data_IF_885570931304
#
_entry.id   IF_885570931304
#
_cell.length_a   1.000
_cell.length_b   1.000
_cell.length_c   1.000
_cell.angle_alpha   90.00
_cell.angle_beta   90.00
_cell.angle_gamma   90.00
#
_symmetry.space_group_name_H-M   'P 1'
#
loop_
_entity.id
_entity.type
_entity.pdbx_description
1 polymer ?
#
# COMPACT_ATOMS: atom_id res chain seq x y z
N UNK A 1 -18.36 -15.64 15.33
CA UNK A 1 -17.08 -14.92 14.89
C UNK A 1 -16.23 -16.02 14.68
N UNK A 2 -15.45 -16.06 13.88
CA UNK A 2 -14.39 -17.05 13.21
C UNK A 2 -13.19 -16.46 13.74
N UNK A 3 -12.78 -17.60 14.60
CA UNK A 3 -11.45 -17.69 15.26
C UNK A 3 -10.35 -17.82 14.00
N UNK A 4 -9.46 -17.19 14.74
CA UNK A 4 -8.20 -16.94 13.77
C UNK A 4 -7.78 -18.55 13.31
N UNK A 5 -8.07 -19.88 13.92
CA UNK A 5 -7.71 -20.65 13.98
C UNK A 5 -8.61 -20.91 12.82
N UNK A 6 -9.95 -20.76 12.91
CA UNK A 6 -11.05 -21.24 11.70
C UNK A 6 -10.28 -20.63 10.59
N UNK A 7 -10.40 -19.56 10.31
CA UNK A 7 -10.11 -18.57 9.20
C UNK A 7 -8.47 -18.99 8.36
N UNK A 8 -7.37 -19.50 9.37
CA UNK A 8 -6.21 -20.23 8.61
C UNK A 8 -6.75 -21.41 8.52
N UNK A 9 -7.84 -22.47 8.31
CA UNK A 9 -7.99 -24.16 7.96
C UNK A 9 -9.22 -23.31 6.37
N UNK A 10 -9.63 -21.91 6.67
CA UNK A 10 -10.49 -21.75 5.03
C UNK A 10 -9.11 -21.52 4.10
N UNK A 11 -8.01 -20.80 4.85
CA UNK A 11 -7.02 -20.05 3.52
C UNK A 11 -6.27 -21.56 3.25
N UNK A 12 -6.08 -22.87 3.75
CA UNK A 12 -5.46 -24.06 3.85
C UNK A 12 -6.45 -24.39 2.28
N UNK A 13 -7.90 -24.80 2.51
CA UNK A 13 -8.58 -25.30 1.44
C UNK A 13 -8.89 -24.23 0.64
N UNK A 14 -8.70 -23.39 0.74
CA UNK A 14 -8.31 -22.05 -0.58
C UNK A 14 -6.85 -22.24 -1.29
N UNK A 15 -5.65 -22.89 -0.71
CA UNK A 15 -4.42 -23.06 -1.16
C UNK A 15 -4.44 -24.62 -1.77
N UNK A 16 -5.35 -25.50 -1.39
CA UNK A 16 -5.86 -26.82 -1.99
C UNK A 16 -5.86 -26.82 -3.20
N UNK A 17 -7.05 -26.34 -2.95
CA UNK A 17 -8.14 -25.82 -4.03
C UNK A 17 -7.08 -25.10 -5.42
N UNK A 18 -6.24 -24.15 -5.08
CA UNK A 18 -5.23 -23.42 -5.74
C UNK A 18 -4.28 -24.40 -6.60
N UNK A 19 -3.47 -25.21 -5.34
CA UNK A 19 -2.49 -26.31 -5.91
C UNK A 19 -3.25 -27.64 -7.26
N UNK A 20 -4.49 -28.00 -6.16
CA UNK A 20 -4.94 -28.32 -7.76
C UNK A 20 -5.55 -27.81 -9.32
N UNK A 21 -5.83 -26.53 -8.88
CA UNK A 21 -5.77 -26.06 -9.92
C UNK A 21 -4.44 -25.70 -10.83
N UNK A 22 -3.23 -25.75 -9.86
CA UNK A 22 -2.16 -25.56 -10.86
C UNK A 22 -1.75 -26.93 -11.47
N UNK A 23 -2.02 -27.92 -10.60
CA UNK A 23 -1.54 -29.11 -10.90
C UNK A 23 -2.16 -29.27 -12.23
N UNK A 24 -3.49 -29.34 -12.02
CA UNK A 24 -4.36 -29.79 -13.60
C UNK A 24 -4.61 -29.24 -14.61
N UNK A 25 -3.68 -27.81 -14.58
CA UNK A 25 -3.29 -26.79 -15.77
C UNK A 25 -1.89 -26.61 -16.20
N UNK A 26 -1.45 -27.86 -15.69
CA UNK A 26 0.12 -27.87 -15.50
C UNK A 26 0.59 -25.60 -15.66
N UNK A 27 0.39 -25.55 -14.87
CA UNK A 27 0.11 -24.06 -14.74
C UNK A 27 1.80 -24.00 -14.15
N UNK A 28 2.49 -22.52 -14.92
CA UNK A 28 4.14 -22.89 -13.79
C UNK A 28 4.13 -21.97 -12.54
N UNK A 29 4.30 -22.69 -11.32
CA UNK A 29 4.00 -21.87 -9.68
C UNK A 29 5.28 -21.38 -10.02
N UNK A 30 6.70 -21.07 -10.53
CA UNK A 30 7.75 -20.38 -10.63
C UNK A 30 7.26 -18.83 -10.29
N UNK A 31 6.27 -18.54 -11.09
CA UNK A 31 5.72 -17.10 -11.89
C UNK A 31 4.71 -16.81 -10.53
N UNK A 32 4.36 -17.63 -9.30
CA UNK A 32 3.66 -17.36 -8.33
C UNK A 32 3.81 -16.45 -7.50
N UNK A 33 4.15 -15.16 -7.06
CA UNK A 33 4.79 -14.20 -6.62
C UNK A 33 3.76 -14.30 -5.16
N UNK A 34 4.32 -13.70 -3.58
CA UNK A 34 3.62 -13.65 -2.64
C UNK A 34 1.99 -12.51 -2.67
N UNK A 35 2.42 -11.26 -4.12
CA UNK A 35 1.51 -10.67 -3.75
C UNK A 35 0.53 -11.61 -5.14
N UNK A 36 0.56 -12.05 -5.72
CA UNK A 36 0.11 -12.70 -7.00
C UNK A 36 -0.63 -14.06 -6.02
N UNK A 37 -0.41 -14.46 -5.14
CA UNK A 37 -0.99 -15.42 -4.02
C UNK A 37 -2.04 -14.62 -3.40
N UNK A 38 -1.57 -13.58 -2.48
CA UNK A 38 -2.29 -12.68 -1.86
C UNK A 38 -3.49 -12.57 -2.50
N UNK A 39 -3.79 -11.93 -4.44
CA UNK A 39 -4.66 -11.50 -4.90
C UNK A 39 -5.76 -12.76 -5.09
N UNK A 40 -5.40 -13.88 -5.78
CA UNK A 40 -5.52 -15.28 -6.15
C UNK A 40 -6.27 -15.76 -4.51
N UNK A 41 -6.18 -15.71 -3.45
CA UNK A 41 -6.27 -16.14 -2.27
C UNK A 41 -7.66 -14.90 -1.76
N UNK A 42 -7.32 -13.78 -1.73
CA UNK A 42 -8.66 -13.03 -1.97
C UNK A 42 -9.86 -12.79 -2.72
N UNK A 43 -9.25 -13.13 -4.27
CA UNK A 43 -10.51 -13.21 -5.29
C UNK A 43 -11.44 -14.46 -4.46
N UNK A 44 -10.95 -15.52 -4.14
CA UNK A 44 -11.99 -16.72 -3.01
C UNK A 44 -12.74 -16.29 -2.51
N UNK A 45 -12.16 -15.34 -1.34
CA UNK A 45 -12.86 -15.34 0.03
C UNK A 45 -13.72 -13.77 -0.60
N UNK A 46 -13.69 -13.17 -1.57
CA UNK A 46 -14.54 -12.09 -2.21
C UNK A 46 -15.91 -12.96 -2.98
N UNK A 47 -15.35 -13.58 -4.08
CA UNK A 47 -16.27 -14.66 -4.70
C UNK A 47 -17.17 -15.56 -3.79
N UNK A 48 -16.46 -16.20 -2.83
CA UNK A 48 -17.26 -16.72 -1.32
C UNK A 48 -18.09 -16.25 -0.76
N UNK A 49 -18.29 -14.97 0.05
CA UNK A 49 -18.19 -14.58 1.28
C UNK A 49 -17.39 -14.47 2.05
N UNK A 50 -16.54 -14.97 2.22
CA UNK A 50 -15.16 -15.69 3.44
C UNK A 50 -15.23 -14.78 4.31
N UNK A 51 -15.64 -15.03 5.86
CA UNK A 51 -15.08 -14.40 7.29
C UNK A 51 -14.04 -14.83 7.40
N UNK A 52 -12.83 -14.28 6.27
CA UNK A 52 -11.67 -14.02 6.36
C UNK A 52 -10.71 -12.13 6.50
N UNK A 53 -10.78 -12.15 7.41
CA UNK A 53 -10.21 -10.70 7.60
C UNK A 53 -8.94 -9.94 6.75
N UNK A 54 -9.47 -9.16 6.34
CA UNK A 54 -8.35 -8.57 5.34
C UNK A 54 -8.33 -7.16 5.18
N UNK A 55 -7.42 -6.43 4.53
CA UNK A 55 -7.33 -4.92 4.65
C UNK A 55 -6.60 -4.30 2.98
N UNK A 56 -6.80 -3.22 2.62
CA UNK A 56 -6.45 -2.60 1.16
C UNK A 56 -5.08 -2.18 1.60
N UNK A 57 -3.79 -2.48 1.44
CA UNK A 57 -2.14 -2.40 2.02
C UNK A 57 -1.48 -2.34 0.44
N UNK A 58 -0.53 -1.44 0.43
CA UNK A 58 0.69 -1.75 -0.81
C UNK A 58 0.48 -2.03 -2.00
N UNK A 59 0.17 -3.35 -1.85
CA UNK A 59 -0.04 -3.80 -3.46
C UNK A 59 -1.97 -4.03 -3.09
N UNK A 60 -2.53 -4.03 -2.42
CA UNK A 60 -3.90 -3.80 -2.70
C UNK A 60 -4.48 -5.11 -1.31
N UNK A 61 -5.42 -5.54 -1.64
CA UNK A 61 -5.92 -6.39 -0.53
C UNK A 61 -5.25 -7.51 -0.13
N UNK A 62 -4.78 -7.67 1.52
CA UNK A 62 -3.29 -8.38 2.54
C UNK A 62 -4.67 -8.93 3.23
N UNK A 63 -4.71 -10.51 2.93
CA UNK A 63 -5.10 -11.09 4.49
C UNK A 63 -4.97 -11.17 5.83
N UNK A 64 -3.43 -10.84 5.87
CA UNK A 64 -2.61 -10.47 7.05
C UNK A 64 -2.25 -9.29 7.53
N UNK A 65 -3.02 -8.34 7.20
CA UNK A 65 -2.59 -7.16 7.67
C UNK A 65 -1.28 -6.69 7.30
N UNK A 66 -0.50 -7.37 6.43
CA UNK A 66 1.11 -6.87 5.98
C UNK A 66 2.07 -7.63 6.86
N UNK A 67 1.42 -8.46 8.01
CA UNK A 67 2.57 -9.04 9.16
C UNK A 67 3.02 -10.41 8.87
N UNK A 68 1.77 -10.93 8.03
CA UNK A 68 2.10 -12.95 7.92
C UNK A 68 2.14 -13.19 6.33
N UNK A 69 2.26 -12.39 5.27
CA UNK A 69 1.73 -13.16 3.94
C UNK A 69 2.19 -14.54 3.89
N UNK A 70 0.91 -15.06 3.09
CA UNK A 70 0.92 -16.20 2.96
C UNK A 70 2.08 -16.61 2.26
N UNK A 71 2.98 -17.83 2.34
CA UNK A 71 3.64 -18.01 2.17
C UNK A 71 4.00 -18.76 0.73
N UNK A 72 4.18 -18.82 0.05
CA UNK A 72 4.40 -19.45 -1.76
C UNK A 72 4.54 -20.87 -1.76
N UNK A 73 4.94 -20.89 -0.80
CA UNK A 73 5.51 -22.63 -0.64
C UNK A 73 4.15 -23.10 0.22
N UNK A 74 3.06 -22.56 0.68
CA UNK A 74 2.32 -23.62 1.62
C UNK A 74 1.48 -23.59 0.61
N UNK A 75 1.45 -23.52 -0.96
CA UNK A 75 0.84 -23.91 -2.15
C UNK A 75 1.40 -24.93 -3.01
N UNK A 76 1.17 -26.11 -2.69
CA UNK A 76 1.61 -27.37 -3.51
C UNK A 76 0.82 -27.76 -4.47
N UNK A 77 1.63 -28.19 -5.35
CA UNK A 77 0.57 -28.94 -6.79
C UNK A 77 0.78 -29.72 -6.80
N UNK A 78 -0.61 -30.53 -6.71
CA UNK A 78 -0.82 -31.99 -6.25
C UNK A 78 -2.46 -32.03 -7.29
N UNK A 79 -2.68 -33.29 -7.09
CA UNK A 79 -3.98 -34.08 -7.89
C UNK A 79 -5.08 -33.54 -6.83
N UNK A 80 -6.41 -33.52 -7.03
CA UNK A 80 -7.50 -33.56 -5.99
C UNK A 80 -7.62 -35.13 -5.24
N UNK A 81 -7.46 -35.96 -5.91
CA UNK A 81 -7.25 -37.39 -5.34
C UNK A 81 -6.11 -37.35 -4.06
N UNK A 82 -5.09 -36.78 -4.30
CA UNK A 82 -4.14 -36.52 -3.02
C UNK A 82 -4.62 -35.78 -2.27
N UNK A 83 -5.55 -34.56 -1.99
CA UNK A 83 -5.94 -34.25 -0.98
C UNK A 83 -6.65 -35.35 -0.08
N UNK A 84 -6.89 -35.09 1.27
CA UNK A 84 -7.41 -36.02 2.37
C UNK A 84 -8.60 -35.39 2.53
N UNK A 85 -9.41 -34.51 1.98
CA UNK A 85 -10.85 -34.46 2.36
C UNK A 85 -11.11 -33.34 0.97
N UNK A 86 -11.11 -33.84 -0.15
CA UNK A 86 -11.32 -32.82 -1.18
C UNK A 86 -12.58 -32.13 -1.38
N UNK A 87 -13.78 -33.44 -1.04
CA UNK A 87 -15.44 -33.01 -0.89
C UNK A 87 -15.97 -32.15 -0.46
N UNK A 88 -15.41 -32.46 0.78
CA UNK A 88 -15.53 -31.56 1.96
C UNK A 88 -14.74 -30.58 2.77
N UNK A 89 -15.16 -29.09 3.40
CA UNK A 89 -14.04 -28.34 3.65
C UNK A 89 -13.60 -28.81 5.33
N UNK A 90 -12.57 -28.62 5.89
CA UNK A 90 -12.22 -28.86 6.79
C UNK A 90 -12.66 -28.38 8.21
N UNK A 91 -13.42 -27.32 7.69
CA UNK A 91 -14.37 -26.67 9.09
C UNK A 91 -15.56 -26.69 8.86
N UNK A 92 -16.70 -26.50 9.47
CA UNK A 92 -17.73 -26.25 9.20
C UNK A 92 -18.49 -27.58 9.01
N UNK A 93 -19.68 -26.98 8.01
CA UNK A 93 -20.17 -27.85 6.88
C UNK A 93 -20.33 -27.23 5.25
N UNK A 94 -19.97 -28.40 4.70
CA UNK A 94 -20.55 -27.62 2.95
C UNK A 94 -21.19 -26.57 2.46
N UNK A 95 -22.48 -26.48 3.51
CA UNK A 95 -23.55 -24.97 3.61
C UNK A 95 -22.62 -23.42 4.05
N UNK A 96 -21.81 -23.73 4.94
CA UNK A 96 -21.37 -22.70 5.41
C UNK A 96 -19.50 -22.12 4.52
N UNK A 97 -19.30 -23.17 4.10
CA UNK A 97 -17.81 -23.18 3.36
C UNK A 97 -17.58 -24.22 2.24
N UNK A 98 -16.66 -23.44 0.65
CA UNK A 98 -16.96 -24.58 0.23
C UNK A 98 -15.61 -25.57 0.55
N UNK A 99 -15.71 -26.49 -0.37
CA UNK A 99 -14.60 -27.78 -0.44
C UNK A 99 -13.01 -27.56 -0.89
N UNK A 100 -12.65 -28.11 -1.07
CA UNK A 100 -11.33 -27.78 -2.05
C UNK A 100 -11.35 -28.21 -3.31
N UNK A 101 -12.21 -28.91 -3.57
CA UNK A 101 -12.36 -29.39 -4.83
C UNK A 101 -13.57 -27.86 -5.71
N UNK A 102 -14.31 -27.53 -4.62
CA UNK A 102 -15.01 -26.23 -5.18
C UNK A 102 -14.38 -25.18 -5.46
N UNK A 103 -13.59 -25.16 -4.68
CA UNK A 103 -12.09 -23.87 -4.86
C UNK A 103 -11.29 -24.33 -6.03
N UNK A 104 -10.83 -25.36 -6.41
CA UNK A 104 -10.21 -25.89 -7.79
C UNK A 104 -10.66 -25.49 -8.76
N UNK A 105 -12.40 -25.92 -8.83
CA UNK A 105 -13.31 -25.64 -10.02
C UNK A 105 -13.51 -23.86 -10.11
N UNK A 106 -13.10 -23.28 -8.91
CA UNK A 106 -13.37 -21.99 -9.49
C UNK A 106 -11.95 -21.38 -9.72
N UNK A 107 -11.15 -21.32 -9.58
CA UNK A 107 -9.50 -21.72 -9.88
C UNK A 107 -9.10 -21.71 -11.30
N UNK A 108 -9.58 -23.04 -11.51
CA UNK A 108 -10.06 -23.53 -13.34
C UNK A 108 -10.78 -22.48 -14.12
N UNK A 109 -12.16 -22.58 -13.92
CA UNK A 109 -13.33 -21.63 -14.32
C UNK A 109 -13.77 -20.13 -14.71
N UNK A 110 -13.43 -20.10 -13.51
CA UNK A 110 -13.64 -18.66 -13.13
C UNK A 110 -12.45 -17.31 -13.12
N UNK A 111 -11.55 -18.05 -12.99
CA UNK A 111 -10.17 -17.30 -12.98
C UNK A 111 -9.48 -18.05 -14.47
N UNK A 112 -8.42 -16.72 -15.01
CA UNK A 112 -7.63 -17.17 -15.97
C UNK A 112 -6.24 -17.46 -15.02
N UNK A 113 -6.37 -18.66 -14.49
CA UNK A 113 -5.17 -18.78 -13.53
C UNK A 113 -3.68 -18.35 -14.14
N UNK A 114 -3.72 -18.92 -15.68
CA UNK A 114 -2.68 -19.26 -16.42
C UNK A 114 -2.40 -18.22 -16.93
N UNK A 115 -3.31 -17.15 -17.41
CA UNK A 115 -2.72 -15.84 -17.78
C UNK A 115 -1.82 -15.33 -16.47
N UNK A 116 -2.45 -15.00 -15.32
CA UNK A 116 -2.09 -14.22 -13.65
C UNK A 116 -0.79 -14.98 -13.80
N UNK A 117 -0.67 -16.26 -13.91
CA UNK A 117 0.74 -16.33 -13.49
C UNK A 117 1.96 -15.77 -14.56
N UNK A 118 1.52 -16.19 -15.84
CA UNK A 118 2.35 -15.69 -16.87
C UNK A 118 2.49 -14.04 -16.78
N UNK A 119 1.60 -13.23 -16.47
CA UNK A 119 1.71 -11.85 -16.73
C UNK A 119 2.84 -11.19 -15.86
N UNK A 120 3.04 -10.27 -16.27
CA UNK A 120 4.13 -9.60 -15.02
C UNK A 120 2.99 -8.41 -13.69
N UNK A 121 3.82 -9.06 -12.86
CA UNK A 121 3.18 -8.68 -11.34
C UNK A 121 2.39 -7.03 -11.56
N UNK A 122 3.37 -6.36 -12.02
CA UNK A 122 2.20 -4.75 -11.73
C UNK A 122 1.60 -4.36 -12.84
N UNK A 123 1.29 -5.19 -14.04
CA UNK A 123 0.73 -5.69 -14.98
C UNK A 123 -0.98 -5.89 -14.71
N UNK A 124 -0.81 -7.34 -13.98
CA UNK A 124 -1.90 -7.94 -13.54
C UNK A 124 -2.39 -7.16 -12.20
N UNK A 125 -1.64 -6.63 -11.41
CA UNK A 125 -2.42 -5.19 -10.29
C UNK A 125 -3.26 -4.41 -10.86
N UNK A 126 -2.54 -3.93 -11.98
CA UNK A 126 -3.87 -2.98 -12.33
C UNK A 126 -5.66 -3.53 -12.88
N UNK A 127 -5.37 -4.38 -13.38
CA UNK A 127 -6.34 -5.04 -13.76
C UNK A 127 -7.16 -5.54 -12.87
N UNK A 128 -6.34 -6.33 -11.55
CA UNK A 128 -6.98 -6.70 -10.38
C UNK A 128 -7.28 -5.51 -9.37
N UNK A 129 -6.71 -4.11 -9.33
CA UNK A 129 -7.48 -3.23 -8.56
C UNK A 129 -8.56 -2.60 -9.52
N UNK A 130 -8.64 -2.88 -11.07
CA UNK A 130 -9.49 -2.14 -11.80
C UNK A 130 -11.09 -2.68 -11.12
N UNK A 131 -11.00 -3.96 -11.11
CA UNK A 131 -12.19 -5.28 -10.75
C UNK A 131 -12.62 -4.94 -9.50
N UNK A 132 -11.71 -4.69 -8.67
CA UNK A 132 -11.63 -5.37 -7.15
C UNK A 132 -11.53 -4.48 -6.31
N UNK A 133 -10.76 -3.53 -6.12
CA UNK A 133 -10.32 -2.30 -5.52
C UNK A 133 -11.85 -1.44 -4.68
N UNK A 134 -11.53 -1.28 -3.54
CA UNK A 134 -12.90 -0.12 -2.99
C UNK A 134 -13.11 1.03 -3.86
N UNK A 135 -13.78 1.50 -4.21
CA UNK A 135 -14.29 2.37 -5.11
C UNK A 135 -13.34 3.45 -5.00
N UNK A 136 -13.75 4.13 -3.72
CA UNK A 136 -13.03 5.07 -3.68
C UNK A 136 -11.45 5.12 -3.70
N UNK A 137 -10.85 4.06 -3.28
CA UNK A 137 -9.33 3.93 -3.52
C UNK A 137 -8.71 3.29 -5.15
N UNK A 138 -9.76 3.07 -6.21
CA UNK A 138 -9.49 2.32 -6.99
C UNK A 138 -8.19 2.98 -7.98
N UNK A 139 -8.64 4.28 -8.59
CA UNK A 139 -8.33 5.21 -9.44
C UNK A 139 -6.41 5.48 -9.03
N UNK A 140 -6.46 5.76 -7.93
CA UNK A 140 -5.53 6.08 -6.66
C UNK A 140 -4.18 4.43 -6.54
N UNK A 141 -4.64 3.45 -6.67
CA UNK A 141 -4.32 2.10 -6.77
C UNK A 141 -3.67 2.05 -8.27
N UNK A 142 -4.70 2.18 -9.16
CA UNK A 142 -4.37 1.74 -10.25
C UNK A 142 -3.60 2.95 -10.47
N UNK A 143 -2.85 3.96 -10.15
CA UNK A 143 -2.00 5.27 -10.70
C UNK A 143 -0.63 4.69 -10.09
N UNK A 144 -0.95 4.71 -9.02
CA UNK A 144 0.30 3.68 -8.28
C UNK A 144 0.77 2.48 -8.58
N UNK A 145 0.30 1.78 -9.24
CA UNK A 145 0.65 0.74 -9.76
C UNK A 145 1.85 1.01 -11.44
N UNK A 146 0.85 2.02 -11.98
CA UNK A 146 1.37 2.42 -13.38
C UNK A 146 2.99 2.89 -12.54
N UNK A 147 2.76 3.98 -11.74
CA UNK A 147 3.86 4.10 -11.48
C UNK A 147 5.07 3.32 -10.77
N UNK A 148 4.78 2.57 -10.09
CA UNK A 148 5.44 1.17 -9.37
C UNK A 148 6.10 0.68 -10.51
N UNK A 149 5.22 0.37 -11.34
CA UNK A 149 6.43 -0.24 -12.84
C UNK A 149 7.47 0.36 -13.57
N UNK A 150 7.06 1.98 -13.50
CA UNK A 150 8.14 2.40 -13.98
C UNK A 150 9.46 2.91 -13.15
N UNK A 151 9.21 2.86 -12.28
CA UNK A 151 9.69 3.10 -10.83
C UNK A 151 10.74 1.67 -10.55
N UNK A 152 10.08 0.07 -11.08
CA UNK A 152 10.82 -0.77 -11.54
C UNK A 152 11.64 -1.11 -12.67
N UNK A 153 11.28 -0.50 -13.25
CA UNK A 153 11.93 -0.79 -14.59
C UNK A 153 13.22 0.11 -14.61
N UNK A 154 13.22 1.24 -13.70
CA UNK A 154 14.55 2.09 -13.61
C UNK A 154 15.63 1.45 -12.68
N UNK A 155 15.11 0.76 -11.11
CA UNK A 155 15.36 -0.05 -10.36
C UNK A 155 16.18 -1.05 -10.86
N UNK A 156 15.62 -1.78 -11.70
CA UNK A 156 16.62 -3.05 -12.71
C UNK A 156 17.65 -2.60 -13.55
N UNK A 157 17.30 -1.22 -14.28
CA UNK A 157 18.35 -0.73 -14.93
C UNK A 157 19.78 -0.81 -14.18
N UNK A 158 21.35 -0.92 -14.96
CA UNK A 158 22.43 -0.48 -14.23
C UNK A 158 22.57 1.22 -15.23
N UNK A 159 23.74 1.70 -14.30
CA UNK A 159 23.61 3.06 -14.75
C UNK A 159 24.34 3.68 -16.05
N UNK A 160 24.55 2.98 -17.17
CA UNK A 160 24.86 3.03 -18.74
C UNK A 160 23.45 2.71 -19.28
N UNK A 161 23.02 1.94 -19.07
CA UNK A 161 21.40 1.71 -19.25
C UNK A 161 20.31 3.07 -19.07
N UNK A 162 20.21 3.68 -17.85
CA UNK A 162 19.41 4.57 -17.55
C UNK A 162 20.02 6.12 -18.19
N UNK A 163 21.60 5.93 -18.02
CA UNK A 163 21.96 7.23 -18.74
C UNK A 163 21.32 6.78 -20.36
N UNK A 164 21.56 6.16 -21.52
CA UNK A 164 21.21 5.96 -22.40
C UNK A 164 19.29 5.87 -22.45
N UNK A 165 18.61 5.76 -21.67
CA UNK A 165 17.31 5.69 -21.53
C UNK A 165 16.32 7.09 -20.79
N UNK A 166 17.36 7.71 -20.21
CA UNK A 166 17.15 8.51 -19.19
C UNK A 166 15.58 9.70 -19.16
N UNK A 167 16.26 10.48 -20.90
CA UNK A 167 15.35 11.19 -20.75
C UNK A 167 13.72 10.61 -21.05
N UNK A 168 13.48 9.87 -21.71
CA UNK A 168 12.25 8.81 -22.01
C UNK A 168 11.98 8.01 -20.19
N UNK A 169 12.90 8.03 -19.42
CA UNK A 169 11.89 7.20 -18.00
C UNK A 169 11.41 8.75 -17.12
N UNK A 170 12.10 9.83 -17.43
CA UNK A 170 12.27 10.79 -16.25
C UNK A 170 10.92 11.42 -17.14
N UNK A 171 10.62 11.48 -18.40
CA UNK A 171 9.22 12.38 -18.64
C UNK A 171 8.17 11.18 -18.54
N UNK A 172 8.12 9.72 -18.45
CA UNK A 172 7.41 9.03 -18.43
C UNK A 172 6.98 9.10 -16.57
N UNK A 173 8.07 9.16 -15.76
CA UNK A 173 7.73 9.51 -14.09
C UNK A 173 6.89 10.60 -13.55
N UNK A 174 7.50 11.77 -14.53
CA UNK A 174 6.72 12.80 -14.05
C UNK A 174 5.44 12.85 -14.66
N UNK A 175 5.29 12.38 -15.93
CA UNK A 175 3.62 12.17 -16.01
C UNK A 175 3.06 11.14 -15.09
N UNK A 176 3.43 10.11 -14.60
CA UNK A 176 2.82 9.33 -13.96
C UNK A 176 3.05 10.14 -12.31
N UNK A 177 3.87 10.62 -11.79
CA UNK A 177 3.86 11.42 -10.58
C UNK A 177 2.67 12.52 -10.71
N UNK A 178 2.32 13.13 -12.02
CA UNK A 178 1.68 14.30 -11.86
C UNK A 178 -0.17 13.72 -11.89
N UNK A 179 -0.17 12.35 -12.22
CA UNK A 179 -1.41 11.76 -12.19
C UNK A 179 -1.63 10.83 -10.71
N UNK A 180 -0.57 10.54 -10.28
CA UNK A 180 -0.62 10.40 -8.96
C UNK A 180 -1.19 11.12 -7.80
N UNK A 181 -0.63 12.63 -8.27
CA UNK A 181 -0.66 13.67 -6.77
C UNK A 181 -2.07 13.95 -7.67
N UNK A 182 -2.44 14.09 -8.81
CA UNK A 182 -4.10 14.66 -9.32
C UNK A 182 -4.95 13.50 -8.22
N UNK A 183 -5.08 12.31 -8.36
CA UNK A 183 -5.83 11.26 -7.60
C UNK A 183 -5.93 11.11 -6.35
N UNK A 184 -4.64 11.62 -5.45
CA UNK A 184 -4.51 11.75 -3.83
C UNK A 184 -5.35 13.17 -3.67
N UNK A 185 -5.26 14.20 -4.38
CA UNK A 185 -5.57 15.82 -3.91
C UNK A 185 -7.05 15.16 -4.12
N UNK A 186 -7.70 15.20 -5.02
CA UNK A 186 -8.86 14.51 -5.09
C UNK A 186 -9.66 13.99 -4.55
N UNK A 187 -9.26 12.74 -3.96
CA UNK A 187 -9.77 11.79 -2.48
C UNK A 187 -10.11 12.27 -1.77
N UNK A 188 -11.51 12.51 -1.61
CA UNK A 188 -11.87 12.98 0.20
C UNK A 188 -11.50 12.05 1.37
N UNK A 189 -11.09 10.65 0.96
CA UNK A 189 -11.22 9.76 1.69
C UNK A 189 -9.16 9.69 2.42
N UNK A 190 -8.49 10.39 1.73
CA UNK A 190 -7.11 10.45 2.19
C UNK A 190 -7.07 12.05 2.87
N UNK A 191 -6.05 11.62 3.82
CA UNK A 191 -6.00 12.60 4.88
C UNK A 191 -5.00 13.51 4.57
N UNK A 192 -4.99 14.64 5.06
CA UNK A 192 -3.84 16.21 5.30
C UNK A 192 -2.64 15.09 5.25
N UNK A 193 -2.59 14.51 6.38
CA UNK A 193 -0.93 13.77 6.78
C UNK A 193 -0.32 13.23 5.75
N UNK A 194 -1.36 12.15 5.40
CA UNK A 194 -1.14 10.72 3.74
C UNK A 194 -0.88 11.82 2.83
N UNK A 195 -1.63 13.12 2.48
CA UNK A 195 -1.67 13.56 1.09
C UNK A 195 -0.16 14.45 1.27
N UNK A 196 0.17 15.48 2.76
CA UNK A 196 1.50 16.44 2.79
C UNK A 196 2.62 15.00 2.70
N UNK A 197 2.48 13.88 3.05
CA UNK A 197 3.80 13.44 3.31
C UNK A 197 3.90 12.59 2.05
N UNK A 198 3.09 12.13 1.02
CA UNK A 198 3.43 12.13 -0.50
C UNK A 198 3.67 12.99 -1.12
N UNK A 199 3.38 14.14 -0.91
CA UNK A 199 3.17 15.57 -1.61
C UNK A 199 4.95 15.95 -1.63
N UNK A 200 5.28 16.11 -0.11
CA UNK A 200 6.81 16.11 0.36
C UNK A 200 7.60 15.49 -0.47
N UNK A 201 7.31 13.72 -0.70
CA UNK A 201 8.38 12.61 -1.34
C UNK A 201 7.84 13.23 -2.74
N UNK A 202 7.01 13.28 -3.75
CA UNK A 202 6.98 13.56 -4.98
C UNK A 202 7.67 15.26 -5.40
N UNK A 203 7.28 15.87 -4.40
CA UNK A 203 8.30 17.15 -4.63
C UNK A 203 9.85 17.22 -4.51
N UNK A 204 10.51 16.51 -3.52
CA UNK A 204 11.95 15.74 -4.30
C UNK A 204 12.07 15.03 -5.31
N UNK A 205 11.33 14.04 -5.58
CA UNK A 205 11.96 13.82 -6.65
C UNK A 205 11.62 14.61 -8.33
N UNK A 206 10.71 15.34 -8.55
CA UNK A 206 10.49 16.29 -9.44
C UNK A 206 11.73 17.65 -9.35
N UNK A 207 12.10 17.39 -7.57
CA UNK A 207 13.60 18.30 -7.97
C UNK A 207 14.96 17.85 -8.73
N UNK A 208 14.88 16.29 -8.25
CA UNK A 208 15.89 15.55 -8.89
C UNK A 208 15.77 15.35 -10.38
N UNK A 209 14.23 14.63 -10.68
CA UNK A 209 13.78 15.18 -12.19
C UNK A 209 14.39 16.68 -12.89
N UNK A 210 14.09 17.13 -12.56
CA UNK A 210 14.60 18.61 -13.06
C UNK A 210 15.75 18.92 -13.17
N UNK A 211 16.38 18.31 -11.99
CA UNK A 211 17.79 18.66 -11.88
C UNK A 211 18.55 17.85 -13.30
N UNK A 212 18.21 16.47 -13.11
CA UNK A 212 18.50 15.86 -14.22
C UNK A 212 18.68 16.10 -15.88
N UNK A 213 17.20 16.49 -16.24
CA UNK A 213 16.84 17.03 -17.50
C UNK A 213 17.90 18.12 -18.19
N UNK A 214 18.43 19.26 -16.91
CA UNK A 214 18.71 20.34 -17.11
C UNK A 214 20.72 19.83 -17.22
N UNK A 215 21.42 18.94 -16.63
CA UNK A 215 22.61 18.60 -16.54
C UNK A 215 22.97 17.63 -17.83
N UNK A 216 23.71 18.54 -18.53
CA UNK A 216 24.62 17.77 -19.78
C UNK A 216 25.29 16.58 -19.83
N UNK A 217 25.97 16.16 -18.39
CA UNK A 217 26.69 14.76 -18.62
C UNK A 217 25.87 13.57 -17.51
N UNK A 218 25.75 12.81 -18.26
CA UNK A 218 25.61 11.36 -17.64
C UNK A 218 25.63 10.90 -15.90
N UNK A 219 24.95 10.54 -15.59
CA UNK A 219 25.24 10.32 -14.02
C UNK A 219 26.60 9.10 -13.75
N UNK A 220 27.42 9.83 -12.79
CA UNK A 220 27.55 8.47 -12.44
C UNK A 220 27.36 7.42 -11.33
N UNK A 221 28.00 6.13 -11.41
CA UNK A 221 27.46 4.90 -10.81
C UNK A 221 27.46 5.47 -8.85
N UNK A 222 27.55 6.49 -8.60
CA UNK A 222 27.71 7.04 -7.39
C UNK A 222 26.13 8.09 -7.19
N UNK A 223 26.00 8.47 -8.22
CA UNK A 223 25.05 9.63 -8.16
C UNK A 223 23.35 8.74 -8.30
N UNK A 224 23.91 7.80 -9.12
CA UNK A 224 22.94 6.92 -9.62
C UNK A 224 22.40 5.89 -8.47
N UNK A 225 23.05 5.64 -7.70
CA UNK A 225 22.60 4.83 -6.40
C UNK A 225 22.15 5.50 -5.55
N UNK A 226 22.35 6.83 -5.49
CA UNK A 226 21.57 7.70 -4.44
C UNK A 226 20.23 7.94 -5.04
N UNK A 227 20.08 7.83 -6.56
CA UNK A 227 18.32 8.45 -7.14
C UNK A 227 17.95 7.06 -6.89
N UNK A 228 18.38 5.84 -7.16
CA UNK A 228 17.63 4.61 -6.94
C UNK A 228 17.49 4.52 -5.23
N UNK A 229 17.96 5.20 -4.21
CA UNK A 229 17.25 5.07 -3.02
C UNK A 229 16.21 6.15 -2.82
N UNK A 230 16.27 6.81 -3.71
CA UNK A 230 14.58 8.21 -3.62
C UNK A 230 14.07 7.15 -4.08
N UNK A 231 14.05 6.45 -5.40
CA UNK A 231 12.70 5.97 -5.73
C UNK A 231 12.25 4.48 -4.64
N UNK A 232 13.35 4.41 -4.37
CA UNK A 232 13.12 3.32 -3.41
C UNK A 232 11.94 3.58 -2.07
N UNK A 233 12.33 4.72 -1.43
CA UNK A 233 11.70 5.56 -0.62
C UNK A 233 9.88 5.72 -0.87
N UNK A 234 9.82 5.74 -2.25
CA UNK A 234 8.21 5.58 -2.39
C UNK A 234 7.76 4.30 -1.97
N UNK A 235 8.34 3.16 -1.74
CA UNK A 235 7.72 1.92 -1.34
C UNK A 235 8.32 1.68 -0.06
N UNK A 236 8.97 2.20 0.96
CA UNK A 236 9.47 1.83 1.88
C UNK A 236 8.60 3.28 2.94
N UNK A 237 8.49 4.34 2.54
CA UNK A 237 7.95 5.34 3.24
C UNK A 237 6.67 5.88 2.48
N UNK A 238 7.16 6.61 1.44
CA UNK A 238 5.77 7.70 0.87
C UNK A 238 4.23 6.64 0.59
N UNK A 239 4.84 5.83 -0.23
CA UNK A 239 3.21 5.14 -0.57
C UNK A 239 3.04 3.98 0.66
N UNK A 240 3.79 3.59 1.59
CA UNK A 240 3.43 3.12 2.80
C UNK A 240 2.87 3.90 3.67
N UNK A 241 3.19 5.18 3.68
CA UNK A 241 2.02 6.03 4.84
C UNK A 241 0.79 6.25 4.38
N UNK A 242 0.55 6.64 3.18
CA UNK A 242 -1.06 6.60 2.18
C UNK A 242 -1.70 5.45 2.36
N UNK A 243 -0.93 4.16 2.11
CA UNK A 243 -1.53 2.74 1.76
C UNK A 243 -1.62 2.29 3.31
N UNK A 244 -1.26 2.91 4.60
CA UNK A 244 -1.32 2.77 5.69
C UNK A 244 -2.71 3.48 6.33
N UNK A 245 -3.10 4.79 6.03
CA UNK A 245 -4.65 5.07 6.16
C UNK A 245 -5.30 4.33 5.85
N UNK A 246 -4.84 3.58 4.28
CA UNK A 246 -5.99 3.17 3.49
C UNK A 246 -6.52 1.98 4.05
N UNK A 247 -5.36 1.39 4.80
CA UNK A 247 -5.30 -0.52 5.73
C UNK A 247 -6.14 -0.14 6.82
N UNK A 248 -6.20 0.93 7.32
CA UNK A 248 -7.02 1.44 8.74
C UNK A 248 -8.38 1.25 8.25
N UNK A 249 -8.82 2.39 7.09
CA UNK A 249 -10.38 2.32 6.67
C UNK A 249 -11.21 0.71 5.99
N UNK A 250 -10.04 0.53 5.35
CA UNK A 250 -11.19 -0.84 4.94
C UNK A 250 -10.88 -2.43 5.49
N UNK A 251 -10.26 -2.32 6.44
CA UNK A 251 -10.07 -3.46 7.41
C UNK A 251 -11.89 -4.42 7.60
N UNK A 252 -11.36 -5.54 7.35
CA UNK A 252 -12.80 -6.31 7.46
C UNK A 252 -12.75 -7.51 8.03
N UNK A 253 -13.59 -8.08 8.25
CA UNK A 253 -13.43 -9.44 9.07
C UNK A 253 -13.66 -9.69 10.24
N UNK A 254 -13.46 -11.02 10.63
CA UNK A 254 -13.73 -11.29 12.28
C UNK A 254 -12.69 -10.58 13.14
N UNK A 255 -11.30 -10.51 12.82
CA UNK A 255 -10.21 -9.72 13.59
C UNK A 255 -9.75 -8.31 13.15
N UNK A 256 -10.82 -7.44 12.57
CA UNK A 256 -10.44 -6.14 11.64
C UNK A 256 -9.93 -5.12 12.68
N UNK A 257 -10.15 -5.15 14.42
CA UNK A 257 -9.35 -4.46 15.41
C UNK A 257 -7.63 -5.04 15.00
N UNK A 258 -7.83 -5.62 15.30
CA UNK A 258 -6.44 -6.64 15.11
C UNK A 258 -5.42 -5.72 14.03
N UNK A 259 -5.91 -5.68 13.08
CA UNK A 259 -5.56 -5.32 11.94
C UNK A 259 -5.04 -3.30 12.00
N UNK A 260 -6.52 -2.73 12.38
CA UNK A 260 -6.41 -1.57 12.90
C UNK A 260 -5.27 -1.05 13.87
N UNK A 261 -5.35 -2.02 14.76
CA UNK A 261 -4.34 -1.37 15.83
C UNK A 261 -2.94 -1.60 15.17
N UNK A 262 -2.57 -2.80 13.91
CA UNK A 262 -1.37 -2.95 13.86
C UNK A 262 -0.93 -1.79 12.66
N UNK A 263 -2.21 -1.41 12.17
CA UNK A 263 -1.89 -0.29 11.54
C UNK A 263 -1.72 1.06 11.65
N UNK A 264 -2.44 1.45 12.88
CA UNK A 264 -1.41 2.72 13.57
C UNK A 264 -0.75 2.70 14.40
N UNK A 265 -0.18 1.53 14.70
CA UNK A 265 0.92 1.38 15.34
C UNK A 265 2.08 1.54 14.62
N UNK A 266 1.95 1.38 12.77
CA UNK A 266 3.06 1.31 11.61
C UNK A 266 3.41 2.79 11.44
N UNK A 267 1.61 3.61 11.40
CA UNK A 267 1.71 4.57 11.20
C UNK A 267 2.07 5.54 12.02
N UNK A 268 1.98 5.36 13.37
CA UNK A 268 2.50 6.16 14.35
C UNK A 268 4.12 6.01 14.74
N UNK A 269 4.45 5.13 14.25
CA UNK A 269 6.03 4.71 14.19
C UNK A 269 6.61 5.00 12.67
N UNK A 270 5.88 5.31 11.79
CA UNK A 270 6.79 5.64 10.47
C UNK A 270 6.64 7.20 10.38
N UNK A 271 5.56 7.70 11.09
CA UNK A 271 5.40 9.46 10.94
C UNK A 271 6.26 9.86 11.99
N UNK A 272 6.54 9.30 13.35
CA UNK A 272 8.00 10.13 14.13
C UNK A 272 9.15 9.20 13.15
N UNK A 273 9.61 9.00 12.34
CA UNK A 273 10.94 9.34 11.36
C UNK A 273 10.92 9.49 10.19
N UNK A 274 9.16 9.57 9.89
CA UNK A 274 9.02 9.84 7.87
C UNK A 274 10.34 11.53 7.65
N UNK A 275 9.49 12.68 8.36
CA UNK A 275 10.18 13.84 8.18
C UNK A 275 11.74 13.59 8.14
N UNK A 276 12.37 13.24 8.70
CA UNK A 276 13.62 13.18 9.22
C UNK A 276 14.56 11.96 8.33
N UNK A 277 14.38 11.02 8.06
CA UNK A 277 14.55 10.11 6.99
C UNK A 277 14.09 10.73 5.63
N UNK A 278 13.35 11.55 4.92
CA UNK A 278 13.02 12.68 3.71
C UNK A 278 14.28 13.50 3.72
N UNK A 279 14.42 14.21 4.82
CA UNK A 279 15.54 15.19 4.58
C UNK A 279 16.86 14.30 5.08
N UNK A 280 17.39 13.83 5.57
CA UNK A 280 18.63 12.74 5.57
C UNK A 280 18.26 12.31 3.73
N UNK A 281 17.59 12.14 3.62
CA UNK A 281 17.40 11.79 1.58
C UNK A 281 17.40 12.82 0.68
N UNK A 282 17.03 14.02 1.12
CA UNK A 282 17.11 15.24 0.55
C UNK A 282 18.62 15.84 0.54
N UNK A 283 19.38 15.34 1.77
CA UNK A 283 20.85 16.02 1.78
C UNK A 283 21.67 14.96 1.15
N UNK A 284 21.15 13.84 1.09
CA UNK A 284 21.91 12.34 0.67
C UNK A 284 21.55 13.15 -1.19
N UNK A 285 21.21 13.86 -1.64
CA UNK A 285 21.25 13.83 -3.05
C UNK A 285 21.86 15.11 -3.32
N UNK A 286 21.26 16.21 -2.11
CA UNK A 286 22.30 17.26 -2.52
C UNK A 286 23.97 17.28 -2.71
N UNK A 287 23.93 16.15 -1.61
CA UNK A 287 25.80 15.78 -1.15
C UNK A 287 25.97 15.03 -2.99
N UNK A 288 25.39 14.65 -3.57
CA UNK A 288 25.44 14.21 -4.84
C UNK A 288 25.13 15.25 -6.04
N UNK A 289 24.62 16.12 -5.70
CA UNK A 289 25.05 17.29 -6.87
C UNK A 289 23.70 17.17 -7.78
N UNK A 290 22.64 16.25 -7.08
CA UNK A 290 21.12 15.40 -7.94
C UNK A 290 20.15 16.49 -7.77
N UNK A 291 20.33 17.79 -6.39
CA UNK A 291 19.34 18.67 -6.17
C UNK A 291 20.18 19.83 -5.69
N UNK A 292 20.10 21.50 -6.49
CA UNK A 292 20.51 22.26 -5.75
C UNK A 292 20.24 22.35 -4.52
N UNK A 293 21.54 22.77 -4.09
CA UNK A 293 21.90 23.30 -2.40
C UNK A 293 21.06 24.14 -2.11
N UNK A 294 19.69 23.82 -1.81
CA UNK A 294 19.08 24.77 -0.66
C UNK A 294 19.65 25.88 -0.46
N UNK A 295 19.33 27.40 -1.20
CA UNK A 295 19.94 28.64 -0.30
C UNK A 295 19.76 28.18 1.55
N UNK A 296 21.22 28.19 2.03
CA UNK A 296 20.83 28.26 3.67
C UNK A 296 19.87 29.25 4.08
N UNK A 297 18.76 29.18 4.60
CA UNK A 297 18.35 29.90 5.45
C UNK A 297 18.99 30.65 6.90
N UNK A 298 19.64 31.77 5.98
CA UNK A 298 20.51 32.37 7.55
C UNK A 298 19.65 32.79 8.50
N UNK A 299 19.06 32.35 9.23
CA UNK A 299 19.05 32.82 10.29
C UNK A 299 19.97 33.99 10.96
N UNK A 300 19.83 34.97 10.73
CA UNK A 300 20.05 35.78 11.32
C UNK A 300 19.50 36.02 12.42
N UNK A 301 20.07 35.73 13.74
CA UNK A 301 20.27 36.28 15.20
C UNK A 301 19.94 37.33 15.01
N UNK A 302 19.39 38.62 15.75
CA UNK A 302 19.39 39.91 15.69
C UNK A 302 18.88 40.76 15.00
N UNK A 303 17.62 40.83 15.25
CA UNK A 303 16.31 42.38 14.93
C UNK A 303 15.78 42.18 15.78
N UNK A 304 15.41 42.98 17.26
CA UNK A 304 14.75 43.42 18.01
C UNK A 304 13.48 44.16 17.31
N UNK A 305 12.09 43.82 17.18
CA UNK A 305 11.10 44.25 17.04
C UNK A 305 9.79 44.60 16.23
N UNK A 306 8.74 44.88 15.70
CA UNK A 306 7.89 45.17 16.78
C UNK A 306 6.94 43.82 17.45
N UNK A 307 6.30 44.20 18.21
CA UNK A 307 5.33 42.96 18.93
C UNK A 307 3.76 43.41 18.28
N UNK A 308 3.98 42.05 17.57
CA UNK A 308 2.23 41.52 17.03
C UNK A 308 1.06 41.65 18.01
N UNK A 309 -0.02 42.26 18.21
CA UNK A 309 -0.96 42.50 19.60
C UNK A 309 -1.57 41.16 19.24
N UNK A 310 -1.55 40.24 18.97
CA UNK A 310 -2.41 38.59 18.68
C UNK A 310 -2.19 37.41 19.44
N UNK A 311 -1.21 37.36 19.98
CA UNK A 311 -0.60 36.39 21.07
C UNK A 311 -1.89 35.72 22.43
N UNK A 312 -2.16 37.02 22.86
CA UNK A 312 -2.65 36.97 23.61
C UNK A 312 -4.75 36.84 23.34
N UNK A 313 -5.02 36.68 22.09
CA UNK A 313 -6.55 36.64 21.72
C UNK A 313 -6.39 34.73 21.51
N UNK A 314 -4.78 34.50 20.95
CA UNK A 314 -4.77 33.09 20.54
C UNK A 314 -5.00 32.00 22.18
N UNK A 315 -4.20 32.73 23.02
CA UNK A 315 -4.46 31.59 24.09
C UNK A 315 -5.82 32.19 24.66
N UNK A 316 -6.63 32.94 24.93
CA UNK A 316 -7.67 33.24 25.23
C UNK A 316 -8.25 32.53 24.67
N UNK A 317 -8.49 32.46 23.30
CA UNK A 317 -9.26 31.28 22.44
C UNK A 317 -9.49 29.76 22.94
N UNK A 318 -7.60 29.75 23.08
CA UNK A 318 -7.56 27.88 23.36
C UNK A 318 -8.33 28.11 24.79
N UNK A 319 -8.43 28.73 26.21
CA UNK A 319 -8.47 28.45 27.15
C UNK A 319 -10.04 28.52 27.03
N UNK A 320 -10.58 29.33 26.32
CA UNK A 320 -12.35 28.88 26.35
C UNK A 320 -12.85 27.88 25.69
N UNK A 321 -11.85 27.66 24.75
CA UNK A 321 -12.02 25.70 24.13
C UNK A 321 -12.03 24.90 25.00
N UNK A 322 -10.90 24.83 25.91
CA UNK A 322 -10.43 24.09 27.24
C UNK A 322 -11.71 23.89 28.14
N UNK A 323 -11.99 25.22 28.58
CA UNK A 323 -13.32 25.14 29.18
C UNK A 323 -14.53 24.59 28.64
N UNK A 324 -14.87 24.71 27.46
CA UNK A 324 -16.38 23.97 26.71
C UNK A 324 -15.80 22.96 27.27
N UNK A 325 -14.87 21.79 26.83
CA UNK A 325 -14.70 20.83 27.01
C UNK A 325 -14.99 20.37 28.43
N UNK A 326 -14.32 20.92 29.21
CA UNK A 326 -14.28 20.72 30.46
C UNK A 326 -15.60 20.88 31.16
N UNK A 327 -16.68 21.22 31.00
CA UNK A 327 -18.10 21.76 30.99
C UNK A 327 -18.92 20.39 31.04
N UNK A 328 -18.78 19.64 29.54
CA UNK A 328 -19.80 18.26 29.00
C UNK A 328 -19.78 17.47 30.14
N UNK A 329 -20.37 17.51 31.45
CA UNK A 329 -20.97 16.35 32.18
C UNK A 329 -21.55 15.69 31.25
N UNK A 330 -20.88 14.14 30.51
CA UNK A 330 -21.75 13.11 30.09
C UNK A 330 -22.04 12.17 31.45
N UNK A 331 -23.44 12.75 31.83
CA UNK A 331 -24.07 12.40 32.93
C UNK A 331 -25.42 12.13 32.36
N UNK A 332 -26.07 10.80 31.82
CA UNK A 332 -27.33 10.32 31.14
C UNK A 332 -27.56 10.16 29.79
N UNK A 333 -26.96 9.31 28.91
CA UNK A 333 -27.62 8.39 28.01
C UNK A 333 -28.47 7.69 28.30
N UNK A 334 -29.51 7.04 28.55
CA UNK A 334 -30.66 6.00 28.52
C UNK A 334 -30.24 5.47 27.71
N UNK A 335 -30.05 3.55 27.78
CA UNK A 335 -30.04 3.12 26.34
C UNK A 335 -30.80 2.47 26.00
N UNK A 336 -32.09 2.67 26.35
CA UNK A 336 -33.45 2.45 25.73
C UNK A 336 -34.14 3.31 25.34
N UNK A 337 -33.75 4.09 24.43
CA UNK A 337 -34.34 5.03 23.49
C UNK A 337 -33.72 5.28 21.97
N UNK A 338 -32.56 4.01 21.86
CA UNK A 338 -32.45 3.61 20.30
C UNK A 338 -32.95 2.22 19.69
N UNK A 339 -34.05 1.64 20.00
CA UNK A 339 -35.21 0.24 19.18
C UNK A 339 -36.55 0.86 19.87
N UNK A 340 -36.43 1.55 18.78
CA UNK A 340 -37.67 1.88 18.03
C UNK A 340 -37.72 1.88 16.33
#
# INVERSE_FOLDING_TARGET
MTSPWEQNQILIDIMDGLGVAIHDEDADITNLSSIKLNKLLYLAVDKFDLPITYSWYKYGASLSGGQNDVAVNAVEPQALADLPSPDEPSIGNSWDYPSPEEYAYFFKSDIELTNILQEETKSYLREFYTGYAPEEYRDLYVTSAVLQKSLDTILDMNTEEFNENSAECLDTIEAELRDLDHEVLLNSHIEADEENALTAYTDLLRQVINNLDRQVTDLSRKQFQKFRRLLKFYYSHAWKYVSLGISEKTASGPSRRDLIGGAVSDLDSLEKNYTDELQALRKSCEDAELVPVAPEQLITADAEGPVDPDAEAVDTAFESIRSNMQSREYASLDPEEFTK
#
